data_IF_315360168245
#
_entry.id   IF_315360168245
#
_cell.length_a   1.000
_cell.length_b   1.000
_cell.length_c   1.000
_cell.angle_alpha   90.00
_cell.angle_beta   90.00
_cell.angle_gamma   90.00
#
_symmetry.space_group_name_H-M   'P 1'
#
loop_
_entity.id
_entity.type
_entity.pdbx_description
1 polymer ?
#
# COMPACT_ATOMS: atom_id res chain seq x y z
N UNK A 1 -14.40 1.23 2.68
CA UNK A 1 -13.93 0.90 1.71
C UNK A 1 -12.49 1.96 1.45
N UNK A 2 -11.02 1.34 0.87
CA UNK A 2 -10.39 2.16 1.68
C UNK A 2 -8.92 1.81 2.18
N UNK A 3 -9.13 0.98 3.29
CA UNK A 3 -8.09 0.17 3.34
C UNK A 3 -8.24 -1.13 3.13
N UNK A 4 -6.67 -1.80 3.05
CA UNK A 4 -6.71 -3.65 2.77
C UNK A 4 -7.21 -3.53 4.58
N UNK A 5 -8.01 -4.69 4.30
CA UNK A 5 -8.56 -5.85 5.14
C UNK A 5 -7.83 -6.71 5.13
N UNK A 6 -7.35 -6.98 6.71
CA UNK A 6 -6.56 -7.99 6.88
C UNK A 6 -6.94 -9.48 6.33
N UNK A 7 -6.68 -10.15 5.45
CA UNK A 7 -6.82 -11.40 5.02
C UNK A 7 -5.45 -12.00 5.17
N UNK A 8 -5.68 -12.76 6.32
CA UNK A 8 -4.64 -13.20 6.84
C UNK A 8 -4.81 -14.65 6.91
N UNK A 9 -4.19 -15.51 5.93
CA UNK A 9 -3.53 -17.17 5.91
C UNK A 9 -2.71 -17.46 6.52
N UNK A 10 -2.17 -18.12 7.39
CA UNK A 10 -1.42 -19.01 7.86
C UNK A 10 -1.58 -20.65 7.84
N UNK A 11 -1.29 -21.23 6.80
CA UNK A 11 -1.16 -22.59 6.90
C UNK A 11 0.30 -23.68 7.06
N UNK A 12 0.08 -24.75 7.78
CA UNK A 12 1.01 -25.19 8.21
C UNK A 12 0.91 -26.75 7.71
N UNK A 13 0.69 -26.59 6.22
CA UNK A 13 0.60 -27.53 5.20
C UNK A 13 0.44 -27.06 4.15
N UNK A 14 1.05 -27.85 2.86
CA UNK A 14 0.98 -27.51 1.36
C UNK A 14 -0.26 -27.57 1.21
N UNK A 15 -1.20 -28.95 1.15
CA UNK A 15 -2.69 -28.75 1.40
C UNK A 15 -3.14 -28.10 1.47
N UNK A 16 -3.49 -27.63 2.77
CA UNK A 16 -4.09 -26.26 3.21
C UNK A 16 -3.96 -24.88 2.32
N UNK A 17 -2.72 -24.68 2.00
CA UNK A 17 -2.05 -23.95 0.76
C UNK A 17 -3.08 -23.88 -0.49
N UNK A 18 -3.15 -25.30 -0.95
CA UNK A 18 -3.57 -25.49 -2.21
C UNK A 18 -5.23 -25.36 -2.14
N UNK A 19 -5.83 -25.42 -1.16
CA UNK A 19 -7.36 -25.58 -1.04
C UNK A 19 -7.18 -24.10 -0.54
N UNK A 20 -6.43 -23.20 -0.03
CA UNK A 20 -6.61 -21.82 0.04
C UNK A 20 -6.79 -21.19 -1.41
N UNK A 21 -5.41 -21.67 -1.99
CA UNK A 21 -5.34 -20.47 -3.52
C UNK A 21 -6.69 -21.17 -4.32
N UNK A 22 -7.11 -22.44 -4.43
CA UNK A 22 -8.13 -22.51 -4.90
C UNK A 22 -9.51 -21.85 -4.78
N UNK A 23 -9.89 -22.37 -3.69
CA UNK A 23 -10.97 -21.66 -2.98
C UNK A 23 -11.28 -19.81 -2.69
N UNK A 24 -10.05 -19.38 -2.49
CA UNK A 24 -10.27 -17.55 -1.73
C UNK A 24 -10.51 -17.25 -3.44
N UNK A 25 -11.18 -16.04 -3.66
CA UNK A 25 -11.42 -14.92 -4.39
C UNK A 25 -9.74 -14.00 -4.63
N UNK A 26 -9.44 -14.45 -5.79
CA UNK A 26 -7.80 -13.29 -5.76
C UNK A 26 -8.43 -11.81 -6.34
N UNK A 27 -6.99 -11.02 -6.39
CA UNK A 27 -7.36 -10.28 -6.55
C UNK A 27 -6.30 -9.89 -8.15
N UNK A 28 -6.69 -9.19 -9.42
CA UNK A 28 -6.57 -9.35 -10.38
C UNK A 28 -5.01 -8.34 -10.17
N UNK A 29 -4.92 -7.09 -9.92
CA UNK A 29 -4.11 -6.41 -9.19
C UNK A 29 -3.42 -6.09 -7.73
N UNK A 30 -2.29 -5.84 -7.75
CA UNK A 30 -1.91 -5.22 -6.55
C UNK A 30 -1.45 -4.22 -6.40
N UNK A 31 -1.86 -3.34 -4.94
CA UNK A 31 -1.27 -2.08 -4.69
C UNK A 31 0.01 -2.17 -3.54
N UNK A 32 0.55 -1.56 -3.89
CA UNK A 32 2.35 -1.36 -3.21
C UNK A 32 2.84 -0.28 -2.73
N UNK A 33 2.95 0.26 -1.91
CA UNK A 33 2.97 1.73 -0.91
C UNK A 33 4.84 1.03 -0.53
N UNK A 34 5.29 2.00 -0.59
CA UNK A 34 6.75 1.85 -0.66
C UNK A 34 7.06 3.39 0.33
N UNK A 35 7.91 3.28 1.10
CA UNK A 35 8.57 4.50 1.83
C UNK A 35 10.11 4.69 1.05
N UNK A 36 10.22 5.62 0.38
CA UNK A 36 11.86 6.20 0.15
C UNK A 36 12.10 7.09 1.03
N UNK A 37 13.29 6.95 1.72
CA UNK A 37 13.95 7.82 2.36
C UNK A 37 15.00 8.90 1.75
N UNK A 38 15.00 10.00 1.94
CA UNK A 38 15.72 11.10 1.32
C UNK A 38 17.13 11.20 2.02
N UNK A 39 17.87 11.57 1.11
CA UNK A 39 19.28 11.82 1.59
C UNK A 39 19.51 13.23 1.27
N UNK A 40 20.89 13.39 2.28
CA UNK A 40 21.77 15.04 1.38
C UNK A 40 22.04 14.84 0.51
N UNK A 41 22.20 16.48 -0.45
CA UNK A 41 22.73 16.26 -1.72
C UNK A 41 23.90 15.69 -1.10
N UNK A 42 24.98 14.96 -2.45
CA UNK A 42 26.06 14.73 -2.92
C UNK A 42 25.81 13.14 -1.74
N UNK A 43 24.65 12.28 -1.00
CA UNK A 43 24.80 11.23 -0.44
C UNK A 43 23.84 10.17 -1.71
N UNK A 44 24.12 8.74 -1.35
CA UNK A 44 23.05 7.73 -1.87
C UNK A 44 22.30 8.06 -1.11
N UNK A 45 20.82 7.75 -2.07
CA UNK A 45 19.76 7.60 -0.93
C UNK A 45 19.58 6.06 -0.36
N UNK A 46 18.61 6.06 0.98
CA UNK A 46 19.09 4.55 1.06
C UNK A 46 18.02 3.73 0.46
N UNK A 47 17.85 2.15 -0.07
CA UNK A 47 16.74 1.67 -0.82
C UNK A 47 15.51 1.82 -0.53
N UNK A 48 13.92 2.24 -0.90
CA UNK A 48 13.10 1.81 -0.50
C UNK A 48 12.51 0.86 0.75
N UNK A 49 11.57 0.96 1.49
CA UNK A 49 11.05 0.22 1.96
C UNK A 49 9.81 0.00 2.01
N UNK A 50 9.42 -1.42 1.99
CA UNK A 50 7.76 -2.03 1.61
C UNK A 50 7.34 -1.65 2.18
N UNK A 51 6.22 -0.71 2.64
CA UNK A 51 5.19 -0.59 3.84
C UNK A 51 3.84 -1.08 4.09
N UNK A 52 3.42 -1.79 2.63
CA UNK A 52 2.12 -2.30 2.46
C UNK A 52 2.15 -2.94 0.92
N UNK A 53 1.71 -4.16 0.92
CA UNK A 53 1.34 -4.75 -0.56
C UNK A 53 -0.01 -5.65 -0.01
N UNK A 54 -1.05 -4.75 -1.10
CA UNK A 54 -2.67 -5.75 -1.15
C UNK A 54 -3.07 -6.23 -1.92
N UNK A 55 -3.87 -7.23 -2.41
CA UNK A 55 -4.45 -7.18 -3.59
C UNK A 55 -5.96 -6.25 -3.55
N UNK A 56 -6.21 -5.56 -4.93
CA UNK A 56 -7.09 -5.35 -5.40
C UNK A 56 -7.78 -5.13 -6.69
N UNK A 57 -9.39 -5.08 -6.36
CA UNK A 57 -10.12 -5.40 -7.82
C UNK A 57 -10.65 -4.15 -8.46
N UNK A 58 -9.65 -2.52 -8.19
CA UNK A 58 -9.62 -1.20 -8.45
C UNK A 58 -10.86 -1.01 -7.86
N UNK A 59 -11.57 -1.49 -7.18
CA UNK A 59 -12.94 -0.69 -6.90
C UNK A 59 -13.30 0.32 -6.13
N UNK A 60 -12.10 0.93 -5.54
CA UNK A 60 -11.68 1.87 -4.82
C UNK A 60 -11.97 3.51 -5.43
N UNK A 61 -12.33 4.65 -4.41
CA UNK A 61 -12.49 5.65 -5.38
C UNK A 61 -11.48 6.40 -5.02
N UNK A 62 -11.52 8.09 -5.43
CA UNK A 62 -10.25 8.76 -5.31
C UNK A 62 -10.55 9.60 -3.66
N UNK A 63 -11.60 9.28 -2.97
CA UNK A 63 -12.05 10.02 -1.94
C UNK A 63 -11.10 8.75 -1.06
N UNK A 64 -11.37 7.70 -1.53
CA UNK A 64 -10.45 6.65 -0.69
C UNK A 64 -9.13 6.36 -0.67
N UNK A 65 -8.65 7.02 -1.32
CA UNK A 65 -7.09 7.06 -2.15
C UNK A 65 -6.69 8.12 -0.70
N UNK A 66 -7.73 9.36 -0.38
CA UNK A 66 -7.43 10.34 0.21
C UNK A 66 -7.26 10.14 1.59
N UNK A 67 -8.63 9.36 1.83
CA UNK A 67 -8.40 9.41 3.64
C UNK A 67 -7.39 7.75 3.80
N UNK A 68 -6.93 7.33 2.83
CA UNK A 68 -5.98 6.48 3.13
C UNK A 68 -4.53 7.15 3.54
N UNK A 69 -4.35 8.11 2.90
CA UNK A 69 -2.63 8.56 2.59
C UNK A 69 -3.11 9.99 4.13
N UNK A 70 -4.37 10.28 4.46
CA UNK A 70 -4.18 10.83 5.88
C UNK A 70 -3.92 10.09 7.19
N UNK A 71 -4.39 8.56 6.74
CA UNK A 71 -4.09 7.97 8.05
C UNK A 71 -2.29 7.54 7.72
N UNK A 72 -1.77 7.35 6.80
CA UNK A 72 -0.66 7.15 6.75
C UNK A 72 -0.02 8.29 7.04
N UNK A 73 -0.29 9.62 6.90
CA UNK A 73 0.41 10.77 7.89
C UNK A 73 0.15 10.61 9.00
N UNK A 74 -0.85 10.40 9.62
CA UNK A 74 -1.36 10.56 11.08
C UNK A 74 -0.11 9.83 11.76
N UNK A 75 -0.04 8.32 10.80
CA UNK A 75 1.05 7.26 11.59
C UNK A 75 1.81 7.63 11.59
N UNK A 76 2.49 7.89 10.79
CA UNK A 76 3.98 9.06 10.25
C UNK A 76 4.36 9.61 11.35
N UNK A 77 3.15 11.01 11.69
CA UNK A 77 3.54 11.97 12.45
C UNK A 77 3.55 11.59 14.12
N UNK A 78 2.93 10.75 14.52
CA UNK A 78 3.02 9.96 15.74
C UNK A 78 4.12 9.20 16.23
N UNK A 79 5.06 8.96 15.19
CA UNK A 79 6.65 8.29 15.00
C UNK A 79 7.59 9.08 14.72
N UNK A 80 7.34 10.61 14.51
CA UNK A 80 8.17 11.52 14.28
C UNK A 80 8.43 11.35 13.30
N UNK A 81 7.93 10.78 12.31
CA UNK A 81 8.02 10.72 10.80
C UNK A 81 7.30 11.82 9.71
N UNK A 82 8.44 12.60 9.39
CA UNK A 82 7.93 13.36 8.63
C UNK A 82 7.52 12.96 7.05
N UNK A 83 6.53 13.38 6.66
CA UNK A 83 6.17 13.30 4.83
C UNK A 83 5.84 14.35 4.71
N UNK A 84 7.15 14.40 3.58
CA UNK A 84 7.21 15.41 2.79
C UNK A 84 6.41 15.63 1.02
N UNK A 85 5.84 14.41 0.86
CA UNK A 85 4.46 14.34 -0.39
C UNK A 85 4.24 13.01 -0.29
N UNK A 86 3.16 12.77 -1.22
CA UNK A 86 2.48 11.13 -1.66
C UNK A 86 2.97 11.39 -3.57
N UNK A 87 3.04 10.59 -3.95
CA UNK A 87 3.45 10.01 -5.34
C UNK A 87 2.85 9.14 -5.71
N UNK A 88 2.21 9.13 -6.95
CA UNK A 88 1.40 7.92 -7.43
C UNK A 88 1.70 7.94 -8.95
N UNK A 89 1.79 6.67 -9.13
CA UNK A 89 1.93 6.26 -10.81
C UNK A 89 1.12 5.38 -11.27
N UNK A 90 0.56 5.51 -12.83
CA UNK A 90 -0.35 5.11 -13.42
C UNK A 90 -1.99 4.87 -12.91
N UNK A 91 -1.97 4.90 -11.88
CA UNK A 91 -3.47 5.02 -11.33
C UNK A 91 -4.64 6.04 -11.43
N UNK A 92 -5.53 6.67 -12.57
CA UNK A 92 -6.07 7.68 -12.43
C UNK A 92 -6.88 8.36 -11.23
N UNK A 93 -7.30 7.26 -10.33
CA UNK A 93 -7.79 7.61 -8.99
C UNK A 93 -6.66 8.54 -8.25
N UNK A 94 -5.30 8.07 -8.26
CA UNK A 94 -4.46 8.00 -7.10
C UNK A 94 -4.35 9.49 -7.85
N UNK A 95 -3.95 9.70 -9.31
CA UNK A 95 -3.52 11.08 -10.05
C UNK A 95 -5.07 12.19 -9.66
N UNK A 96 -6.28 11.64 -9.60
CA UNK A 96 -7.43 12.36 -9.23
C UNK A 96 -7.18 12.74 -7.43
N UNK A 97 -6.27 11.90 -6.89
CA UNK A 97 -6.60 12.18 -5.47
C UNK A 97 -5.11 13.12 -5.41
N UNK A 98 -4.53 13.43 -6.19
CA UNK A 98 -3.39 14.36 -5.92
C UNK A 98 -3.65 15.91 -6.59
N UNK A 99 -5.38 15.67 -6.99
CA UNK A 99 -5.21 17.50 -7.59
C UNK A 99 -6.52 18.00 -6.31
#
# INVERSE_FOLDING_TARGET
NGFPCTRYFSTNSLGELETWYEQIDKSDLINVHVIQPTCHIGQVPPPPFLLAAYGTNSVYTGEDVLARWSRIFDSCMAQNIRVLGFSADCDPKQLKAMR
#
